data_IF_325464033635
#
_entry.id   IF_325464033635
#
_cell.length_a   1.000
_cell.length_b   1.000
_cell.length_c   1.000
_cell.angle_alpha   90.00
_cell.angle_beta   90.00
_cell.angle_gamma   90.00
#
_symmetry.space_group_name_H-M   'P 1'
#
loop_
_entity.id
_entity.type
_entity.pdbx_description
1 polymer ?
#
# COMPACT_ATOMS: atom_id res chain seq x y z
N UNK A 1 21.20 18.00 54.08
CA UNK A 1 20.22 19.13 54.50
C UNK A 1 20.39 19.60 52.28
N UNK A 2 19.21 19.16 51.70
CA UNK A 2 19.44 19.41 50.33
C UNK A 2 19.11 20.99 49.63
N UNK A 3 19.30 21.43 48.58
CA UNK A 3 18.89 22.38 47.36
C UNK A 3 19.01 21.84 46.21
N UNK A 4 18.62 21.03 45.11
CA UNK A 4 18.77 21.15 43.75
C UNK A 4 18.71 22.20 43.30
N UNK A 5 19.66 23.27 42.54
CA UNK A 5 18.89 24.43 42.01
C UNK A 5 18.56 23.60 40.72
N UNK A 6 17.03 23.96 40.57
CA UNK A 6 16.51 24.15 39.25
C UNK A 6 16.77 25.29 38.09
N UNK A 7 17.25 24.65 36.80
CA UNK A 7 17.48 24.86 35.81
C UNK A 7 16.28 25.09 34.64
N UNK A 8 15.26 25.19 35.06
CA UNK A 8 14.20 25.12 34.30
C UNK A 8 13.76 26.78 33.96
N UNK A 9 14.26 27.45 33.52
CA UNK A 9 14.23 29.11 33.71
C UNK A 9 13.67 29.28 32.76
N UNK A 10 12.72 28.42 31.32
CA UNK A 10 12.34 29.23 29.95
C UNK A 10 11.37 29.03 30.42
N UNK A 11 9.95 29.73 30.85
CA UNK A 11 8.56 29.96 30.35
C UNK A 11 8.24 30.58 29.32
N UNK A 12 7.36 29.41 28.71
CA UNK A 12 6.43 29.39 27.69
C UNK A 12 5.77 30.77 26.73
N UNK A 13 6.34 31.94 27.47
CA UNK A 13 5.59 32.93 27.37
C UNK A 13 6.73 34.40 26.75
N UNK A 14 7.90 34.37 26.41
CA UNK A 14 9.17 34.89 26.44
C UNK A 14 9.75 34.95 24.89
N UNK A 15 8.80 34.62 24.02
CA UNK A 15 8.99 34.67 22.51
C UNK A 15 7.97 35.05 21.37
N UNK A 16 6.90 35.74 22.29
CA UNK A 16 5.73 36.39 21.24
C UNK A 16 6.02 37.92 21.11
N UNK A 17 6.66 37.98 19.96
CA UNK A 17 6.70 38.96 19.30
C UNK A 17 7.69 39.36 17.52
N UNK A 18 6.56 38.85 17.17
CA UNK A 18 6.38 38.97 15.30
C UNK A 18 4.88 37.99 15.11
N UNK A 19 3.78 38.51 14.15
CA UNK A 19 2.87 37.89 13.99
C UNK A 19 3.34 36.31 13.06
N UNK A 20 2.43 35.87 13.25
CA UNK A 20 2.40 34.18 13.10
C UNK A 20 3.10 33.05 13.68
N UNK A 21 2.10 31.90 14.19
CA UNK A 21 3.28 30.51 14.56
C UNK A 21 2.36 30.07 15.91
N UNK A 22 1.35 30.37 15.87
CA UNK A 22 0.30 29.66 17.02
C UNK A 22 0.81 28.08 17.55
N UNK A 23 1.17 27.95 18.09
CA UNK A 23 2.31 26.32 17.99
C UNK A 23 2.24 25.73 19.68
N UNK A 24 1.31 24.32 19.44
CA UNK A 24 1.22 23.71 20.29
C UNK A 24 -0.28 23.48 20.19
N UNK A 25 -1.15 22.22 19.73
CA UNK A 25 -2.77 22.16 20.08
C UNK A 25 -1.98 20.90 21.36
N UNK A 26 -2.46 20.90 22.41
CA UNK A 26 -2.98 19.48 23.45
C UNK A 26 -3.61 18.69 22.18
N UNK A 27 -3.52 17.67 21.89
CA UNK A 27 -4.15 16.17 21.36
C UNK A 27 -5.71 16.55 21.35
N UNK A 28 -6.30 16.71 22.51
CA UNK A 28 -7.75 17.20 22.55
C UNK A 28 -8.10 18.89 21.84
N UNK A 29 -6.63 19.42 21.89
CA UNK A 29 -7.84 20.72 20.89
C UNK A 29 -7.20 20.72 19.11
N UNK A 30 -6.31 19.49 19.01
CA UNK A 30 -6.25 19.14 17.90
C UNK A 30 -7.46 18.62 17.51
N UNK A 31 -7.94 17.76 18.50
CA UNK A 31 -9.26 16.86 18.15
C UNK A 31 -10.49 17.94 17.52
N UNK A 32 -10.29 18.02 18.58
CA UNK A 32 -11.74 19.64 18.56
C UNK A 32 -11.66 20.45 16.95
N UNK A 33 -10.48 20.72 16.69
CA UNK A 33 -10.26 21.62 15.60
C UNK A 33 -10.35 20.52 14.51
N UNK A 34 -10.12 19.16 14.15
CA UNK A 34 -10.38 18.36 13.05
C UNK A 34 -12.17 17.91 13.14
N UNK A 35 -12.48 17.91 14.24
CA UNK A 35 -14.59 17.88 14.18
C UNK A 35 -14.66 18.49 13.69
N UNK A 36 -14.42 20.21 13.93
CA UNK A 36 -14.82 21.13 12.74
C UNK A 36 -14.70 21.66 11.78
N UNK A 37 -13.60 21.21 11.22
CA UNK A 37 -13.18 21.62 10.04
C UNK A 37 -13.59 21.03 8.61
N UNK A 38 -13.68 21.79 7.25
CA UNK A 38 -13.54 21.22 6.36
C UNK A 38 -13.40 19.84 5.65
N UNK A 39 -13.70 19.07 4.96
CA UNK A 39 -13.58 18.00 4.96
C UNK A 39 -11.96 17.55 4.50
N UNK A 40 -11.29 18.40 3.61
CA UNK A 40 -10.17 18.58 3.77
C UNK A 40 -9.31 19.11 4.31
N UNK A 41 -7.91 18.73 4.87
CA UNK A 41 -6.87 19.39 5.66
C UNK A 41 -5.51 19.21 5.16
N UNK A 42 -4.69 19.95 5.39
CA UNK A 42 -2.96 19.96 5.14
C UNK A 42 -2.35 20.16 6.30
N UNK A 43 -1.23 19.62 6.60
CA UNK A 43 -0.70 19.54 8.13
C UNK A 43 0.97 18.89 7.95
N UNK A 44 1.80 19.47 8.81
CA UNK A 44 3.24 19.13 9.26
C UNK A 44 3.11 18.36 10.21
N UNK A 45 4.02 17.33 10.46
CA UNK A 45 4.98 16.73 11.56
C UNK A 45 6.20 16.84 11.80
N UNK A 46 6.40 17.74 12.92
CA UNK A 46 7.43 18.26 13.47
C UNK A 46 8.46 17.62 14.43
N UNK A 47 9.10 17.92 14.36
CA UNK A 47 10.16 16.86 15.65
C UNK A 47 10.08 17.73 16.53
N UNK A 48 10.36 17.48 17.97
CA UNK A 48 10.45 18.41 18.92
C UNK A 48 11.15 19.53 19.17
N UNK A 49 12.31 19.63 18.23
CA UNK A 49 12.82 20.83 17.89
C UNK A 49 12.60 22.19 16.89
N UNK A 50 11.47 21.67 16.40
CA UNK A 50 10.54 22.42 15.26
C UNK A 50 10.53 22.22 13.88
N UNK A 51 11.51 21.72 13.75
CA UNK A 51 12.34 20.82 12.38
C UNK A 51 11.44 20.03 11.68
N UNK A 52 10.84 20.42 10.34
CA UNK A 52 9.56 20.02 9.65
C UNK A 52 10.41 18.59 9.07
N UNK A 53 9.51 17.16 9.25
CA UNK A 53 9.78 15.93 8.77
C UNK A 53 9.15 15.62 7.82
N UNK A 54 7.88 16.03 7.98
CA UNK A 54 6.40 15.49 7.11
C UNK A 54 5.37 16.46 6.92
N UNK A 55 5.14 16.31 5.28
CA UNK A 55 3.67 16.99 5.04
C UNK A 55 2.71 15.89 4.43
N UNK A 56 1.69 16.81 5.06
CA UNK A 56 0.18 15.47 4.31
C UNK A 56 -1.03 16.42 3.64
N UNK A 57 -1.66 15.45 3.59
CA UNK A 57 -3.15 16.09 3.49
C UNK A 57 -3.75 14.85 3.80
N UNK A 58 -4.61 15.15 4.92
CA UNK A 58 -5.72 14.73 5.58
C UNK A 58 -7.57 14.63 5.58
N UNK A 59 -7.98 13.63 6.10
CA UNK A 59 -9.55 13.58 6.47
C UNK A 59 -9.35 13.16 7.64
N UNK A 60 -10.52 13.19 8.84
CA UNK A 60 -10.64 12.85 9.97
C UNK A 60 -9.38 13.23 10.98
N UNK A 61 -9.27 11.89 11.33
CA UNK A 61 -8.03 11.89 12.34
C UNK A 61 -6.41 11.19 11.26
N UNK A 62 -6.07 11.44 10.19
CA UNK A 62 -4.96 10.95 10.13
C UNK A 62 -3.81 11.70 10.09
N UNK A 63 -3.83 12.73 10.75
CA UNK A 63 -2.81 13.39 11.27
C UNK A 63 -2.63 12.83 12.19
N UNK A 64 -3.07 12.49 13.22
CA UNK A 64 -3.12 10.94 14.64
C UNK A 64 -2.45 10.36 14.06
N UNK A 65 -2.83 9.07 12.98
CA UNK A 65 -2.77 7.60 12.68
C UNK A 65 -1.55 7.46 12.32
N UNK A 66 -1.04 8.38 12.27
CA UNK A 66 0.76 8.59 11.88
C UNK A 66 1.52 8.05 13.57
N UNK A 67 1.37 8.43 14.41
CA UNK A 67 1.62 7.76 15.69
C UNK A 67 0.92 6.19 16.29
N UNK A 68 -0.05 5.96 15.58
CA UNK A 68 -0.51 4.96 15.88
C UNK A 68 -0.48 3.91 14.90
N UNK A 69 0.29 4.25 13.89
CA UNK A 69 1.23 3.38 12.93
C UNK A 69 2.10 3.34 13.57
N UNK A 70 2.98 4.09 13.78
CA UNK A 70 4.13 3.63 14.58
C UNK A 70 4.67 2.86 15.88
N UNK A 71 3.78 2.51 16.54
CA UNK A 71 3.44 1.94 17.31
C UNK A 71 2.89 0.34 17.11
N UNK A 72 2.21 0.49 16.06
CA UNK A 72 1.12 -0.66 15.83
C UNK A 72 1.18 -1.64 14.74
N UNK A 73 2.06 -0.82 14.00
CA UNK A 73 2.33 -1.84 12.32
C UNK A 73 3.99 -1.94 12.36
N UNK A 74 3.92 -3.01 11.47
CA UNK A 74 5.62 -3.80 11.71
C UNK A 74 6.68 -2.77 9.96
N UNK A 75 5.05 -2.29 9.96
CA UNK A 75 6.11 -1.36 8.38
C UNK A 75 7.54 -0.49 8.59
N UNK A 76 8.34 -0.65 7.94
CA UNK A 76 9.43 0.59 7.73
C UNK A 76 9.21 1.95 6.70
N UNK A 77 9.17 2.58 7.12
CA UNK A 77 9.17 3.79 6.56
C UNK A 77 10.07 4.77 7.11
N UNK A 78 10.64 5.94 5.93
CA UNK A 78 11.67 7.45 6.92
C UNK A 78 10.76 7.96 7.85
N UNK A 79 9.74 8.06 7.71
CA UNK A 79 8.59 8.79 8.65
C UNK A 79 8.50 7.88 10.04
N UNK A 80 8.19 6.84 9.47
CA UNK A 80 8.04 6.07 10.98
C UNK A 80 8.86 5.48 11.55
N UNK A 81 10.11 5.88 11.46
CA UNK A 81 11.06 5.28 11.92
C UNK A 81 11.86 6.99 12.63
N UNK A 82 11.01 7.61 11.93
CA UNK A 82 11.62 9.34 12.91
C UNK A 82 10.42 9.35 13.88
N UNK A 83 9.47 8.35 13.98
CA UNK A 83 7.97 9.02 14.57
C UNK A 83 8.62 8.18 16.06
N UNK A 84 9.28 6.37 15.87
CA UNK A 84 9.44 5.64 16.35
C UNK A 84 10.72 6.16 17.33
N UNK A 85 11.35 7.23 17.19
CA UNK A 85 13.14 7.70 17.54
C UNK A 85 12.48 8.70 18.22
N UNK A 86 11.50 9.70 17.92
CA UNK A 86 11.25 10.60 18.64
C UNK A 86 10.55 9.89 20.25
N UNK A 87 9.27 8.81 19.78
CA UNK A 87 9.19 8.54 20.80
C UNK A 87 10.14 7.01 21.79
N UNK A 88 11.26 6.73 21.14
CA UNK A 88 12.42 6.00 21.83
C UNK A 88 13.06 7.03 23.14
N UNK A 89 12.79 8.34 22.50
CA UNK A 89 13.76 9.71 23.59
C UNK A 89 12.88 9.94 24.86
N UNK A 90 11.36 9.68 24.70
CA UNK A 90 10.47 9.63 25.64
C UNK A 90 10.06 11.06 25.15
N UNK A 91 10.01 11.90 23.78
CA UNK A 91 9.70 13.01 23.48
C UNK A 91 8.10 12.71 22.60
N UNK A 92 7.80 13.71 22.24
CA UNK A 92 6.18 13.60 21.53
C UNK A 92 6.48 14.48 19.83
N UNK A 93 6.02 14.08 18.89
CA UNK A 93 5.88 14.50 17.51
C UNK A 93 5.34 15.45 17.84
N UNK A 94 5.15 16.79 16.78
CA UNK A 94 4.69 17.91 17.26
C UNK A 94 4.08 18.23 16.20
N UNK A 95 2.48 18.92 16.04
CA UNK A 95 1.40 19.07 14.57
C UNK A 95 1.15 20.71 14.74
N UNK A 96 1.68 20.48 13.35
CA UNK A 96 1.61 21.81 12.43
C UNK A 96 -0.24 21.64 11.51
N UNK A 97 -1.30 22.60 11.27
CA UNK A 97 -2.00 22.53 10.49
C UNK A 97 -1.79 23.75 9.60
N UNK A 98 -1.75 23.19 8.73
CA UNK A 98 -1.17 24.58 7.66
C UNK A 98 -2.67 25.43 6.77
N UNK A 99 -3.52 24.39 6.77
CA UNK A 99 -4.99 24.91 6.13
C UNK A 99 -6.19 24.06 6.00
N UNK A 100 -7.26 24.63 5.60
CA UNK A 100 -8.26 23.55 5.88
C UNK A 100 -9.15 24.06 4.23
N UNK A 101 -9.63 23.15 3.51
CA UNK A 101 -10.08 22.95 1.94
C UNK A 101 -10.73 22.59 2.07
N UNK A 102 -12.10 23.35 1.39
CA UNK A 102 -13.39 22.23 1.10
C UNK A 102 -13.63 21.24 -0.64
N UNK A 103 -12.30 21.59 -1.27
CA UNK A 103 -11.92 20.62 -2.37
C UNK A 103 -10.72 19.58 -2.13
N UNK A 104 -10.68 18.63 -2.27
CA UNK A 104 -9.12 18.17 -2.10
C UNK A 104 -8.61 18.56 -3.07
N UNK A 105 -8.78 18.70 -4.15
CA UNK A 105 -7.66 19.43 -5.43
C UNK A 105 -6.74 20.46 -4.76
N UNK A 106 -7.11 21.29 -4.06
CA UNK A 106 -7.36 22.49 -3.09
C UNK A 106 -6.17 22.20 -2.14
N UNK A 107 -6.17 21.24 -1.85
CA UNK A 107 -5.60 20.58 -0.18
C UNK A 107 -4.37 19.50 -1.21
N UNK A 108 -4.52 19.35 -2.33
CA UNK A 108 -3.69 18.28 -2.85
C UNK A 108 -2.46 19.29 -3.28
N UNK A 109 -2.89 20.58 -4.20
CA UNK A 109 -2.10 21.88 -4.38
C UNK A 109 -1.09 22.20 -3.43
N UNK A 110 -1.86 22.49 -2.46
CA UNK A 110 -1.13 23.31 -1.38
C UNK A 110 -0.11 22.16 -0.56
N UNK A 111 -0.16 20.49 -0.41
CA UNK A 111 0.69 19.92 0.11
C UNK A 111 1.75 19.80 -0.95
N UNK A 112 1.47 20.15 -2.17
CA UNK A 112 2.68 20.06 -3.01
C UNK A 112 3.66 21.38 -3.04
N UNK A 113 3.14 22.25 -2.99
CA UNK A 113 3.43 23.23 -2.86
C UNK A 113 4.61 23.61 -1.46
N UNK A 114 3.76 23.08 -0.42
CA UNK A 114 4.79 22.88 1.44
C UNK A 114 5.96 22.03 0.82
N UNK A 115 5.65 20.72 0.20
CA UNK A 115 6.58 19.95 -0.12
C UNK A 115 7.86 20.48 -0.81
N UNK A 116 7.70 21.16 -1.92
CA UNK A 116 8.47 21.87 -2.74
C UNK A 116 9.13 23.12 -2.04
N UNK A 117 8.51 24.20 -1.42
CA UNK A 117 9.14 24.92 -0.19
C UNK A 117 10.22 24.79 0.74
N UNK A 118 9.88 23.74 1.33
CA UNK A 118 10.36 22.76 2.70
C UNK A 118 11.47 21.99 2.42
N UNK A 119 11.32 21.15 1.04
CA UNK A 119 12.35 20.36 0.19
C UNK A 119 12.51 18.95 0.78
N UNK A 120 12.63 17.95 -0.08
CA UNK A 120 12.75 16.77 0.50
C UNK A 120 14.18 16.27 1.04
N UNK A 121 14.46 15.58 1.79
CA UNK A 121 15.46 14.60 2.12
C UNK A 121 16.44 13.52 0.98
N UNK A 122 15.43 12.89 0.32
CA UNK A 122 15.80 11.97 -0.35
C UNK A 122 16.65 12.63 -1.60
N UNK A 123 16.10 14.14 -2.11
CA UNK A 123 16.70 14.85 -3.04
C UNK A 123 17.69 16.03 -2.57
N UNK A 124 17.98 15.45 -1.33
CA UNK A 124 19.35 16.73 -0.55
C UNK A 124 18.95 18.04 -0.48
N UNK A 125 17.21 18.65 -0.58
CA UNK A 125 16.99 19.74 -0.38
C UNK A 125 16.06 20.24 0.94
N UNK A 126 15.51 19.23 1.51
CA UNK A 126 15.38 20.11 2.67
C UNK A 126 15.09 18.47 4.13
N UNK A 127 14.40 18.95 5.16
CA UNK A 127 14.18 17.94 5.93
C UNK A 127 13.19 16.92 5.69
N UNK A 128 12.01 17.08 4.98
CA UNK A 128 11.12 15.94 4.74
C UNK A 128 11.23 14.43 4.38
N UNK A 129 10.34 13.45 4.85
CA UNK A 129 10.77 12.18 4.79
C UNK A 129 9.63 11.80 3.87
N UNK A 130 8.82 12.71 3.01
CA UNK A 130 7.93 12.55 1.81
C UNK A 130 8.96 11.70 0.93
N UNK A 131 8.37 10.26 0.40
CA UNK A 131 8.65 10.24 -0.74
C UNK A 131 8.28 10.33 -2.27
N UNK A 132 7.46 11.41 -2.10
CA UNK A 132 7.06 11.83 -3.04
C UNK A 132 6.71 13.43 -3.22
N UNK A 133 6.81 14.08 -4.50
CA UNK A 133 6.37 15.72 -4.72
C UNK A 133 4.73 16.07 -3.87
N UNK A 134 3.93 14.84 -3.61
CA UNK A 134 2.23 15.16 -2.94
C UNK A 134 1.71 15.18 -4.24
N UNK A 135 0.36 15.19 -3.73
CA UNK A 135 -1.13 15.04 -4.94
C UNK A 135 -1.44 14.29 -4.88
N UNK A 136 -2.59 13.71 -5.42
CA UNK A 136 -3.27 12.37 -5.78
C UNK A 136 -1.93 11.42 -6.67
N UNK A 137 -1.42 10.21 -6.31
CA UNK A 137 -0.93 9.57 -6.73
C UNK A 137 0.64 9.25 -6.67
N UNK A 138 1.13 8.74 -7.23
CA UNK A 138 2.96 8.91 -7.07
C UNK A 138 3.63 9.54 -8.41
N UNK A 139 3.30 10.96 -7.83
CA UNK A 139 4.05 12.02 -8.94
C UNK A 139 5.51 12.17 -8.32
N UNK A 140 6.40 11.57 -9.48
CA UNK A 140 8.00 11.80 -8.78
C UNK A 140 8.61 11.46 -7.61
N UNK A 141 8.00 9.38 -7.44
CA UNK A 141 8.71 8.76 -6.26
C UNK A 141 10.17 8.73 -5.78
N UNK A 142 10.28 9.03 -5.16
CA UNK A 142 12.07 8.71 -4.24
C UNK A 142 12.23 7.75 -4.96
N UNK A 143 13.77 7.64 -5.08
CA UNK A 143 14.75 6.76 -5.29
C UNK A 143 14.32 5.18 -5.49
N UNK A 144 14.70 5.18 -3.81
CA UNK A 144 14.37 4.19 -2.52
C UNK A 144 13.08 3.53 -3.07
N UNK A 145 12.44 4.49 -2.99
CA UNK A 145 10.52 4.16 -3.46
C UNK A 145 10.65 3.99 -4.81
N UNK A 146 11.64 3.95 -6.06
CA UNK A 146 11.26 3.69 -7.42
C UNK A 146 11.89 2.23 -7.75
N UNK A 147 13.67 2.16 -6.56
CA UNK A 147 14.65 1.16 -6.26
C UNK A 147 13.40 -0.12 -5.74
N UNK A 148 12.90 0.15 -4.50
CA UNK A 148 11.73 -0.89 -4.20
C UNK A 148 11.32 -1.57 -4.69
N UNK A 149 10.09 -0.41 -5.74
CA UNK A 149 9.29 -0.37 -6.38
C UNK A 149 10.32 -1.51 -7.68
N UNK A 150 11.26 -1.10 -8.17
CA UNK A 150 11.76 -2.24 -8.72
C UNK A 150 12.72 -3.23 -8.69
N UNK A 151 12.91 -3.24 -7.38
CA UNK A 151 13.57 -4.95 -6.67
C UNK A 151 12.10 -5.24 -6.58
N UNK A 152 10.77 -5.24 -6.34
CA UNK A 152 9.72 -6.14 -6.43
C UNK A 152 9.52 -6.00 -8.18
N UNK A 153 9.30 -5.31 -9.40
CA UNK A 153 8.93 -5.34 -10.52
C UNK A 153 10.20 -5.92 -11.05
N UNK A 154 11.56 -5.67 -10.57
CA UNK A 154 12.63 -6.03 -12.20
C UNK A 154 13.54 -7.16 -11.55
N UNK A 155 12.80 -8.01 -10.94
CA UNK A 155 13.75 -9.52 -10.95
C UNK A 155 14.54 -9.48 -9.89
N UNK A 156 15.46 -8.45 -8.91
CA UNK A 156 16.18 -8.08 -8.12
C UNK A 156 16.23 -8.67 -6.62
N UNK A 157 15.21 -9.66 -6.42
CA UNK A 157 14.48 -10.45 -5.39
C UNK A 157 15.76 -11.28 -5.01
N UNK A 158 16.93 -11.25 -4.15
CA UNK A 158 17.52 -12.23 -4.27
C UNK A 158 16.64 -13.59 -3.77
N UNK A 159 15.37 -13.70 -3.28
CA UNK A 159 14.30 -14.86 -3.21
C UNK A 159 14.46 -15.50 -4.47
N UNK A 160 14.41 -16.37 -4.98
CA UNK A 160 14.09 -17.09 -6.22
C UNK A 160 13.03 -17.47 -6.64
N UNK A 161 12.24 -17.42 -5.79
CA UNK A 161 10.72 -17.98 -5.98
C UNK A 161 9.88 -16.94 -6.32
N UNK A 162 10.37 -15.88 -5.77
CA UNK A 162 9.42 -13.83 -6.08
C UNK A 162 9.93 -14.27 -8.03
N UNK A 163 11.47 -14.52 -7.83
CA UNK A 163 11.75 -14.15 -9.50
C UNK A 163 10.78 -15.47 -10.12
N UNK A 164 10.87 -16.51 -10.28
CA UNK A 164 10.14 -17.60 -10.38
C UNK A 164 8.48 -17.18 -11.19
N UNK A 165 8.09 -16.15 -9.73
CA UNK A 165 6.26 -16.41 -9.79
C UNK A 165 6.71 -15.00 -11.02
N UNK A 166 7.38 -14.01 -11.06
CA UNK A 166 7.48 -12.70 -12.20
C UNK A 166 7.90 -13.32 -13.35
N UNK A 167 8.48 -14.01 -13.74
CA UNK A 167 8.82 -14.44 -15.12
C UNK A 167 7.52 -15.55 -15.57
N UNK A 168 7.28 -16.57 -14.53
CA UNK A 168 6.13 -17.06 -15.04
C UNK A 168 5.01 -16.43 -15.38
N UNK A 169 4.54 -15.47 -14.75
CA UNK A 169 3.15 -14.85 -15.25
C UNK A 169 3.75 -13.73 -15.89
N UNK A 170 5.04 -13.32 -16.58
CA UNK A 170 4.95 -12.97 -17.41
C UNK A 170 4.75 -13.24 -18.90
N UNK A 171 5.06 -14.57 -18.87
CA UNK A 171 5.33 -15.60 -19.96
C UNK A 171 3.80 -15.63 -20.18
N UNK A 172 3.16 -15.47 -20.07
CA UNK A 172 1.24 -15.39 -19.69
C UNK A 172 0.83 -14.27 -20.79
N UNK A 173 0.66 -13.09 -20.38
CA UNK A 173 0.36 -11.84 -20.43
C UNK A 173 1.22 -10.62 -20.41
N UNK A 174 2.88 -10.86 -20.47
CA UNK A 174 4.01 -9.68 -20.48
C UNK A 174 3.94 -9.13 -19.00
N UNK A 175 5.22 -8.35 -19.12
CA UNK A 175 5.41 -7.53 -17.86
C UNK A 175 4.35 -6.78 -16.85
N UNK A 176 4.32 -7.13 -15.82
CA UNK A 176 3.53 -6.02 -15.07
C UNK A 176 3.98 -5.55 -13.54
N UNK A 177 3.35 -4.31 -13.33
CA UNK A 177 3.53 -3.68 -12.66
C UNK A 177 2.91 -4.71 -10.87
N UNK A 178 1.94 -5.42 -11.30
CA UNK A 178 1.68 -5.85 -9.98
C UNK A 178 1.31 -7.61 -10.30
N UNK A 179 1.94 -8.87 -9.98
CA UNK A 179 2.12 -10.03 -9.95
C UNK A 179 0.94 -10.54 -9.02
N UNK A 180 -0.23 -11.19 -9.23
CA UNK A 180 -0.81 -11.58 -8.18
C UNK A 180 -0.84 -12.73 -7.51
N UNK A 181 0.27 -13.84 -8.44
CA UNK A 181 0.93 -14.72 -8.14
C UNK A 181 2.24 -14.95 -6.78
N UNK A 182 2.14 -15.15 -5.96
CA UNK A 182 3.25 -15.24 -4.93
C UNK A 182 3.70 -16.32 -4.34
N UNK A 183 5.10 -16.39 -3.86
CA UNK A 183 5.53 -17.67 -3.21
C UNK A 183 4.85 -18.00 -1.93
N UNK A 184 4.78 -18.79 -1.84
CA UNK A 184 3.81 -19.72 -0.21
C UNK A 184 4.83 -19.09 0.64
N UNK A 185 4.20 -18.02 1.32
CA UNK A 185 4.65 -17.85 2.83
C UNK A 185 5.26 -15.84 2.66
N UNK A 186 5.31 -16.23 1.56
CA UNK A 186 5.38 -14.36 1.02
C UNK A 186 4.46 -13.46 1.85
N UNK A 187 3.44 -13.71 2.34
CA UNK A 187 2.20 -13.42 2.79
C UNK A 187 1.17 -14.32 3.57
N UNK A 188 0.47 -13.71 5.05
CA UNK A 188 -0.55 -14.04 5.54
C UNK A 188 -1.64 -14.86 4.76
N UNK A 189 -2.10 -16.19 4.49
CA UNK A 189 -3.20 -16.50 3.46
C UNK A 189 -4.22 -16.45 4.12
N UNK A 190 -5.46 -15.87 3.86
CA UNK A 190 -6.40 -15.56 4.59
C UNK A 190 -8.04 -16.30 3.73
N UNK A 191 -8.68 -17.15 4.59
CA UNK A 191 -9.99 -17.59 3.50
C UNK A 191 -10.43 -16.71 3.03
N UNK A 192 -10.80 -17.13 1.31
CA UNK A 192 -11.21 -16.15 0.55
C UNK A 192 -12.19 -15.79 1.03
N UNK A 193 -12.87 -14.09 0.57
CA UNK A 193 -14.43 -13.54 0.88
C UNK A 193 -14.19 -12.76 0.31
N UNK A 194 -15.27 -12.52 -0.42
CA UNK A 194 -15.66 -11.23 -1.72
C UNK A 194 -15.44 -10.07 -1.30
N UNK A 195 -14.71 -9.33 -2.42
CA UNK A 195 -14.54 -7.56 -1.62
C UNK A 195 -15.47 -6.73 -1.71
N UNK A 196 -15.36 -6.13 -0.56
CA UNK A 196 -16.35 -5.23 -0.23
C UNK A 196 -17.70 -4.61 -1.18
N UNK A 197 -16.44 -3.79 -1.93
CA UNK A 197 -16.96 -3.03 -3.33
C UNK A 197 -17.03 -3.84 -4.56
N UNK A 198 -18.10 -3.20 -5.34
CA UNK A 198 -18.03 -3.89 -6.35
C UNK A 198 -16.64 -4.03 -7.27
N UNK A 199 -16.25 -5.01 -7.93
CA UNK A 199 -15.16 -5.39 -8.84
C UNK A 199 -15.63 -5.88 -9.78
N UNK A 200 -15.03 -5.92 -11.25
CA UNK A 200 -14.92 -6.10 -12.37
C UNK A 200 -14.06 -6.76 -12.97
N UNK A 201 -14.35 -7.90 -13.98
CA UNK A 201 -12.67 -8.57 -14.20
C UNK A 201 -12.05 -7.99 -14.48
N UNK A 202 -10.54 -8.20 -14.47
CA UNK A 202 -9.62 -7.68 -14.84
C UNK A 202 -8.18 -8.50 -15.75
N UNK A 203 -7.78 -8.60 -16.72
CA UNK A 203 -6.51 -8.89 -17.05
C UNK A 203 -5.52 -9.94 -16.22
N UNK A 204 -5.27 -9.17 -14.88
CA UNK A 204 -4.62 -9.97 -13.93
C UNK A 204 -5.12 -11.18 -13.39
N UNK A 205 -6.42 -10.83 -13.39
CA UNK A 205 -7.43 -11.50 -12.18
C UNK A 205 -7.73 -13.19 -13.55
N UNK A 206 -7.52 -12.78 -14.48
CA UNK A 206 -7.81 -14.12 -15.54
C UNK A 206 -5.63 -14.44 -16.18
N UNK A 207 -5.15 -13.97 -15.74
CA UNK A 207 -3.77 -14.28 -16.20
C UNK A 207 -3.33 -15.54 -14.82
N UNK A 208 -4.04 -14.86 -13.51
CA UNK A 208 -3.64 -15.67 -12.74
C UNK A 208 -4.29 -17.00 -12.45
N UNK A 209 -5.75 -16.95 -12.96
CA UNK A 209 -6.28 -18.50 -13.37
C UNK A 209 -5.58 -19.54 -14.29
N UNK A 210 -5.57 -18.41 -15.57
CA UNK A 210 -4.73 -19.10 -16.51
C UNK A 210 -3.05 -19.76 -16.03
N UNK A 211 -2.58 -19.24 -14.89
CA UNK A 211 -1.42 -19.82 -14.09
C UNK A 211 -1.44 -20.85 -13.07
N UNK A 212 -2.70 -20.73 -12.67
CA UNK A 212 -2.98 -22.02 -12.12
C UNK A 212 -3.62 -23.31 -12.92
N UNK A 213 -4.04 -22.95 -13.68
CA UNK A 213 -4.16 -23.69 -14.98
C UNK A 213 -3.15 -24.20 -15.93
N UNK A 214 -2.40 -23.53 -16.06
CA UNK A 214 -0.45 -24.37 -16.37
C UNK A 214 -0.48 -25.11 -15.57
N UNK A 215 0.03 -24.92 -14.49
CA UNK A 215 0.58 -24.96 -13.30
C UNK A 215 0.28 -26.08 -12.79
N UNK A 216 -1.37 -27.03 -13.04
CA UNK A 216 -2.01 -27.82 -12.13
C UNK A 216 -2.06 -28.80 -13.86
N UNK A 217 -1.91 -28.53 -15.25
CA UNK A 217 -2.15 -29.12 -16.15
C UNK A 217 -3.51 -29.30 -16.45
N UNK A 218 -4.79 -28.36 -16.08
CA UNK A 218 -5.61 -28.62 -16.96
C UNK A 218 -6.14 -27.59 -17.78
N UNK A 219 -7.23 -28.00 -18.41
CA UNK A 219 -7.88 -27.08 -19.64
C UNK A 219 -9.16 -26.24 -19.08
N UNK A 220 -8.67 -24.99 -19.24
CA UNK A 220 -9.93 -24.13 -19.09
C UNK A 220 -11.06 -24.05 -19.59
N UNK A 221 -12.15 -24.28 -18.97
CA UNK A 221 -13.50 -24.29 -19.37
C UNK A 221 -14.46 -23.77 -18.43
N UNK A 222 -15.89 -23.64 -18.38
CA UNK A 222 -17.09 -23.29 -17.47
C UNK A 222 -16.65 -24.53 -16.45
N UNK A 223 -16.87 -24.22 -15.21
CA UNK A 223 -16.90 -25.33 -14.50
C UNK A 223 -15.70 -26.12 -13.98
N UNK A 224 -14.24 -25.59 -14.44
CA UNK A 224 -12.97 -26.27 -14.18
C UNK A 224 -12.70 -25.88 -12.93
N UNK A 225 -11.58 -27.29 -12.15
CA UNK A 225 -11.40 -26.20 -10.84
C UNK A 225 -10.09 -26.39 -10.79
N UNK A 226 -9.93 -25.21 -10.76
CA UNK A 226 -8.63 -24.66 -10.25
C UNK A 226 -7.75 -24.27 -8.82
N UNK A 227 -6.43 -25.03 -8.63
CA UNK A 227 -6.20 -24.89 -6.86
C UNK A 227 -6.02 -23.24 -6.99
N UNK A 228 -5.86 -22.95 -5.57
CA UNK A 228 -4.83 -21.48 -5.17
C UNK A 228 -3.47 -21.45 -4.97
N UNK A 229 -3.28 -22.68 -4.56
CA UNK A 229 -1.85 -23.11 -4.00
C UNK A 229 -1.84 -23.91 -5.17
N UNK A 230 -0.32 -24.00 -6.28
CA UNK A 230 0.21 -24.71 -7.09
C UNK A 230 1.87 -24.59 -6.53
N UNK A 231 2.44 -25.65 -7.61
CA UNK A 231 3.77 -25.88 -8.15
C UNK A 231 4.04 -24.86 -9.37
N UNK A 232 4.95 -24.35 -9.64
CA UNK A 232 5.68 -24.59 -10.83
C UNK A 232 7.41 -24.14 -10.76
N UNK A 233 7.55 -24.98 -11.69
CA UNK A 233 9.36 -25.83 -11.27
C UNK A 233 10.08 -25.89 -10.19
N UNK A 234 9.36 -26.67 -9.16
CA UNK A 234 9.54 -26.60 -7.68
C UNK A 234 9.58 -25.62 -7.10
N UNK A 235 8.71 -24.18 -7.68
CA UNK A 235 8.64 -22.96 -6.51
C UNK A 235 7.07 -23.27 -6.39
N UNK A 236 6.83 -23.32 -5.02
CA UNK A 236 5.24 -23.16 -4.03
C UNK A 236 4.61 -21.87 -4.63
N UNK A 237 3.61 -21.91 -5.57
CA UNK A 237 3.44 -20.57 -5.71
C UNK A 237 1.76 -20.40 -5.27
N UNK A 238 0.91 -19.08 -4.74
CA UNK A 238 -0.71 -19.20 -4.78
C UNK A 238 -1.06 -17.94 -4.87
N UNK A 239 -2.26 -17.96 -4.93
CA UNK A 239 -3.27 -16.61 -5.72
C UNK A 239 -3.35 -15.83 -4.44
N UNK A 240 -3.10 -14.71 -4.28
CA UNK A 240 -3.24 -14.12 -3.21
C UNK A 240 -4.32 -13.45 -2.52
N UNK A 241 -4.52 -13.13 -1.32
CA UNK A 241 -6.19 -13.14 -0.88
C UNK A 241 -6.32 -11.91 -1.62
N UNK A 242 -6.07 -10.54 -1.82
CA UNK A 242 -6.47 -9.46 -2.53
C UNK A 242 -6.98 -9.79 -3.93
N UNK A 243 -5.99 -10.41 -4.96
CA UNK A 243 -6.76 -10.76 -6.51
C UNK A 243 -7.66 -12.45 -5.94
N UNK A 244 -7.88 -13.12 -5.11
CA UNK A 244 -9.07 -14.13 -5.12
C UNK A 244 -9.68 -13.47 -4.54
N UNK A 245 -10.25 -12.72 -3.74
CA UNK A 245 -11.36 -11.64 -3.01
C UNK A 245 -12.09 -10.99 -4.36
N UNK A 246 -11.30 -10.08 -5.16
CA UNK A 246 -11.58 -9.57 -6.03
C UNK A 246 -12.17 -10.14 -7.56
N UNK A 247 -11.86 -11.45 -7.74
CA UNK A 247 -12.30 -12.94 -8.49
C UNK A 247 -14.05 -13.02 -8.02
N UNK A 248 -13.36 -13.44 -6.83
CA UNK A 248 -14.87 -13.61 -6.06
C UNK A 248 -15.98 -12.73 -5.99
N UNK A 249 -15.65 -11.96 -6.23
CA UNK A 249 -16.25 -10.37 -6.06
C UNK A 249 -16.89 -9.95 -7.69
N UNK A 250 -16.34 -10.23 -8.35
CA UNK A 250 -16.29 -10.21 -10.30
C UNK A 250 -16.92 -10.90 -10.49
N UNK A 251 -17.41 -12.16 -9.77
CA UNK A 251 -18.51 -13.49 -10.06
C UNK A 251 -17.07 -14.16 -11.16
N UNK A 252 -15.78 -14.03 -11.21
CA UNK A 252 -15.05 -14.79 -12.09
C UNK A 252 -15.02 -16.36 -11.67
N UNK A 253 -14.98 -16.76 -10.39
CA UNK A 253 -14.86 -18.05 -9.73
C UNK A 253 -15.56 -18.25 -8.78
N UNK A 254 -16.36 -19.51 -8.12
CA UNK A 254 -16.45 -19.76 -7.08
C UNK A 254 -15.47 -20.33 -6.13
N UNK A 255 -15.92 -20.53 -4.56
CA UNK A 255 -15.02 -21.67 -3.98
C UNK A 255 -15.38 -23.07 -3.87
N UNK A 256 -14.57 -24.05 -3.93
CA UNK A 256 -15.52 -25.61 -3.38
C UNK A 256 -15.65 -25.42 -2.20
N UNK A 257 -16.54 -26.20 -1.68
CA UNK A 257 -16.91 -26.84 -0.36
C UNK A 257 -16.16 -27.29 -0.24
N UNK A 258 -15.44 -27.31 1.41
CA UNK A 258 -14.85 -28.19 2.21
C UNK A 258 -13.61 -28.04 2.08
N UNK A 259 -12.61 -26.66 1.90
CA UNK A 259 -11.55 -26.34 2.22
C UNK A 259 -11.50 -25.19 3.97
N UNK A 260 -10.98 -26.51 4.93
CA UNK A 260 -10.99 -25.37 5.80
C UNK A 260 -9.66 -24.30 6.15
N UNK A 261 -8.65 -24.82 5.31
CA UNK A 261 -7.30 -23.89 5.27
C UNK A 261 -7.11 -23.18 3.66
N UNK A 262 -6.88 -21.94 4.32
CA UNK A 262 -6.70 -21.12 2.59
C UNK A 262 -6.16 -21.69 1.06
N UNK A 263 -5.22 -22.48 1.62
CA UNK A 263 -4.02 -22.89 0.94
C UNK A 263 -4.86 -24.35 -0.23
N UNK A 264 -5.63 -24.96 0.15
CA UNK A 264 -6.83 -26.22 0.00
C UNK A 264 -7.68 -25.24 -0.91
N UNK A 265 -7.99 -24.27 -0.78
CA UNK A 265 -9.16 -23.72 -1.26
C UNK A 265 -8.82 -23.98 -3.28
N UNK A 266 -10.08 -24.54 -3.69
CA UNK A 266 -10.40 -24.80 -5.01
C UNK A 266 -11.51 -23.80 -5.97
N UNK A 267 -10.48 -22.65 -6.82
CA UNK A 267 -11.50 -22.31 -7.76
C UNK A 267 -12.40 -22.60 -8.92
N UNK A 268 -13.25 -22.81 -8.72
CA UNK A 268 -14.30 -23.10 -9.95
C UNK A 268 -14.53 -22.02 -10.59
N UNK A 269 -14.06 -22.34 -11.70
CA UNK A 269 -14.29 -21.25 -13.04
C UNK A 269 -15.41 -20.88 -12.96
N UNK A 270 -16.08 -19.95 -13.29
CA UNK A 270 -17.51 -19.42 -14.00
C UNK A 270 -17.64 -19.44 -15.60
N UNK A 271 -18.58 -18.77 -16.45
CA UNK A 271 -19.08 -18.38 -17.32
C UNK A 271 -18.42 -17.09 -17.16
N UNK A 272 -18.82 -16.12 -16.35
CA UNK A 272 -18.17 -14.86 -15.97
C UNK A 272 -16.38 -15.13 -16.25
N UNK A 273 -15.86 -15.94 -15.77
CA UNK A 273 -14.88 -16.12 -15.12
C UNK A 273 -13.72 -16.25 -16.76
N UNK A 274 -14.35 -17.60 -16.96
CA UNK A 274 -14.38 -18.30 -18.34
C UNK A 274 -14.43 -17.12 -19.73
N UNK A 275 -15.06 -16.11 -19.90
CA UNK A 275 -15.41 -15.27 -20.83
C UNK A 275 -14.65 -14.33 -20.60
N UNK A 276 -13.93 -13.66 -19.47
CA UNK A 276 -12.93 -12.83 -19.22
C UNK A 276 -11.87 -13.04 -19.43
N UNK A 277 -11.27 -14.50 -19.23
CA UNK A 277 -10.27 -15.14 -19.67
C UNK A 277 -10.38 -14.78 -21.00
N UNK A 278 -11.22 -15.34 -22.14
CA UNK A 278 -10.85 -15.13 -23.50
C UNK A 278 -10.84 -13.96 -24.05
N UNK A 279 -11.41 -13.01 -23.10
CA UNK A 279 -11.08 -11.51 -23.45
C UNK A 279 -9.85 -11.13 -23.36
N UNK A 280 -9.03 -11.74 -22.38
CA UNK A 280 -8.27 -10.63 -22.23
C UNK A 280 -6.55 -11.25 -22.81
N UNK A 281 -6.76 -12.40 -23.21
CA UNK A 281 -5.69 -13.58 -23.01
C UNK A 281 -6.32 -14.09 -24.80
N UNK A 282 -5.54 -14.10 -25.70
CA UNK A 282 -5.91 -14.63 -27.02
C UNK A 282 -5.97 -15.99 -26.96
N UNK A 283 -7.23 -16.45 -27.65
CA UNK A 283 -7.46 -17.88 -27.73
C UNK A 283 -6.38 -18.70 -28.15
N UNK A 284 -5.45 -18.60 -29.52
CA UNK A 284 -4.09 -18.71 -29.99
C UNK A 284 -3.25 -18.86 -28.95
N UNK A 285 -2.75 -18.21 -28.04
CA UNK A 285 -2.09 -18.03 -26.57
C UNK A 285 -2.35 -19.02 -25.61
N UNK A 286 -3.51 -19.35 -25.40
CA UNK A 286 -3.85 -20.35 -24.61
C UNK A 286 -4.08 -21.65 -24.54
N UNK A 287 -3.93 -21.93 -26.67
CA UNK A 287 -3.75 -23.01 -27.00
C UNK A 287 -2.33 -23.17 -27.01
N UNK A 288 -1.49 -22.58 -27.57
CA UNK A 288 0.02 -22.61 -27.33
C UNK A 288 0.43 -23.06 -25.97
N UNK A 289 -0.34 -22.08 -25.13
CA UNK A 289 0.05 -22.88 -23.39
C UNK A 289 -0.59 -23.96 -23.05
N UNK A 290 -0.98 -24.82 -23.78
CA UNK A 290 -1.64 -25.62 -23.32
C UNK A 290 -3.22 -26.22 -22.30
N UNK A 291 -3.91 -25.21 -22.52
CA UNK A 291 -4.58 -24.91 -21.33
C UNK A 291 -6.36 -24.70 -22.31
N UNK A 292 -5.89 -24.85 -23.75
CA UNK A 292 -7.82 -24.36 -24.19
C UNK A 292 -7.50 -25.91 -25.69
N UNK A 293 -8.36 -26.55 -25.69
CA UNK A 293 -8.43 -27.09 -26.83
C UNK A 293 -8.37 -26.23 -28.32
N UNK A 294 -8.12 -26.54 -29.51
CA UNK A 294 -7.85 -26.08 -30.60
C UNK A 294 -9.27 -26.76 -31.11
N UNK A 295 -10.06 -26.04 -31.67
CA UNK A 295 -11.46 -26.42 -31.95
C UNK A 295 -11.69 -26.40 -33.37
#
# INVERSE_FOLDING_TARGET
MTEMVDISGITTRDLVAQDEIEFLYEIQALRAKLDTAKPFYVYMLHKPDFTPFYVGKGTGSRILNHESDARNITLRSHKLNVIRAIHRAGRSVVYLLDGFFDQEKDALARERELIAEVGRHDLGRGPLTNQTDGGEGTSNPSLESRERRAATLGGLSEDTDRRAANQFFASISGRRASVPIKPLGARRLEITTPHANARSPRERMATALVAAAIASGRMIAVGSILPRLFEMNGHPLVIENGVSRDMLKAGMITIEAGATRPEREMFRLTETGYAAILRFIRRRKLIDLGVLEDA
#
